data_IF_463308842546
#
_entry.id   IF_463308842546
#
_cell.length_a   1.000
_cell.length_b   1.000
_cell.length_c   1.000
_cell.angle_alpha   90.00
_cell.angle_beta   90.00
_cell.angle_gamma   90.00
#
_symmetry.space_group_name_H-M   'P 1'
#
loop_
_entity.id
_entity.type
_entity.pdbx_description
1 polymer ?
#
# COMPACT_ATOMS: atom_id res chain seq x y z
N UNK A 1 -21.69 -59.77 -7.83
CA UNK A 1 -22.01 -58.92 -8.91
C UNK A 1 -22.72 -57.23 -8.00
N UNK A 2 -23.40 -57.25 -6.95
CA UNK A 2 -23.79 -56.28 -6.77
C UNK A 2 -22.95 -55.09 -5.31
N UNK A 3 -21.81 -56.37 -4.99
CA UNK A 3 -21.24 -55.59 -4.43
C UNK A 3 -19.82 -54.47 -5.34
N UNK A 4 -20.01 -54.90 -5.88
CA UNK A 4 -18.92 -54.32 -7.27
C UNK A 4 -19.67 -53.38 -7.54
N UNK A 5 -21.25 -53.16 -8.23
CA UNK A 5 -22.16 -52.11 -8.55
C UNK A 5 -22.04 -50.91 -7.61
N UNK A 6 -21.83 -50.96 -5.70
CA UNK A 6 -22.09 -50.20 -5.11
C UNK A 6 -20.42 -49.69 -4.99
N UNK A 7 -19.65 -50.67 -4.81
CA UNK A 7 -17.91 -49.96 -5.08
C UNK A 7 -17.67 -48.91 -5.92
N UNK A 8 -18.27 -49.25 -7.80
CA UNK A 8 -18.12 -48.53 -8.90
C UNK A 8 -19.06 -47.20 -8.48
N UNK A 9 -19.90 -47.01 -7.87
CA UNK A 9 -20.99 -46.14 -7.55
C UNK A 9 -20.48 -44.74 -6.71
N UNK A 10 -19.49 -46.00 -5.42
CA UNK A 10 -18.88 -45.04 -4.26
C UNK A 10 -17.44 -44.63 -5.27
N UNK A 11 -17.55 -44.64 -6.04
CA UNK A 11 -15.75 -44.87 -6.55
C UNK A 11 -16.19 -43.30 -7.56
N UNK A 12 -17.53 -43.33 -8.10
CA UNK A 12 -17.85 -42.58 -8.97
C UNK A 12 -18.17 -41.05 -8.44
N UNK A 13 -18.79 -41.34 -7.25
CA UNK A 13 -19.35 -40.39 -6.27
C UNK A 13 -17.80 -39.97 -5.52
N UNK A 14 -16.99 -40.28 -5.23
CA UNK A 14 -15.92 -39.87 -4.98
C UNK A 14 -15.25 -39.05 -5.73
N UNK A 15 -15.16 -39.41 -6.79
CA UNK A 15 -14.70 -38.73 -7.87
C UNK A 15 -15.38 -37.45 -8.38
N UNK A 16 -16.69 -37.42 -7.85
CA UNK A 16 -17.62 -36.36 -8.16
C UNK A 16 -17.79 -35.11 -7.22
N UNK A 17 -17.06 -35.81 -6.12
CA UNK A 17 -16.57 -34.93 -4.94
C UNK A 17 -15.06 -34.01 -5.29
N UNK A 18 -14.64 -34.70 -5.74
CA UNK A 18 -13.16 -33.90 -6.18
C UNK A 18 -13.66 -33.46 -7.57
N UNK A 19 -14.39 -32.81 -8.54
CA UNK A 19 -14.47 -32.03 -9.33
C UNK A 19 -14.83 -30.24 -9.09
N UNK A 20 -14.70 -30.34 -8.01
CA UNK A 20 -14.74 -29.34 -7.46
C UNK A 20 -13.44 -28.10 -7.91
N UNK A 21 -13.62 -27.50 -9.25
CA UNK A 21 -12.67 -26.48 -9.49
C UNK A 21 -12.76 -25.35 -8.82
N UNK A 22 -12.09 -25.07 -7.75
CA UNK A 22 -12.24 -23.25 -6.82
C UNK A 22 -11.03 -23.00 -7.88
N UNK A 23 -11.82 -21.45 -8.80
CA UNK A 23 -10.63 -20.91 -9.22
C UNK A 23 -10.61 -19.85 -8.02
N UNK A 24 -9.31 -20.01 -7.93
CA UNK A 24 -8.76 -18.70 -6.90
C UNK A 24 -8.55 -17.47 -7.79
N UNK A 25 -9.32 -16.52 -7.17
CA UNK A 25 -9.44 -15.20 -8.08
C UNK A 25 -7.83 -14.33 -7.82
N UNK A 26 -7.51 -13.91 -9.42
CA UNK A 26 -6.19 -13.81 -8.87
C UNK A 26 -6.39 -12.61 -8.69
N UNK A 27 -5.32 -12.15 -8.30
CA UNK A 27 -5.17 -10.18 -7.61
C UNK A 27 -4.49 -10.01 -9.20
N UNK A 28 -5.50 -8.64 -9.47
CA UNK A 28 -4.35 -7.84 -10.46
C UNK A 28 -3.14 -6.55 -10.12
N UNK A 29 -2.27 -6.62 -10.69
CA UNK A 29 -1.18 -5.45 -10.24
C UNK A 29 -1.35 -4.15 -10.54
N UNK A 30 -0.72 -2.94 -9.99
CA UNK A 30 -0.92 -1.67 -10.45
C UNK A 30 -0.40 -1.73 -11.49
N UNK A 31 0.81 -2.31 -12.07
CA UNK A 31 1.28 -2.01 -13.35
C UNK A 31 0.40 -2.71 -14.79
N UNK A 32 -0.48 -3.72 -14.17
CA UNK A 32 -1.65 -4.24 -14.77
C UNK A 32 -2.94 -3.24 -15.20
N UNK A 33 -2.91 -2.41 -13.82
CA UNK A 33 -4.14 -1.45 -13.78
C UNK A 33 -3.71 -0.15 -14.45
N UNK A 34 -2.22 0.23 -15.13
CA UNK A 34 -2.53 1.39 -15.19
C UNK A 34 -2.02 0.96 -17.42
N UNK A 35 -1.25 0.02 -17.10
CA UNK A 35 -1.04 -0.22 -18.80
C UNK A 35 -2.03 -0.88 -19.53
N UNK A 36 -3.02 -1.82 -18.72
CA UNK A 36 -3.91 -2.27 -19.20
C UNK A 36 -5.56 -1.53 -19.24
N UNK A 37 -5.31 -0.16 -18.80
CA UNK A 37 -6.79 0.78 -17.83
C UNK A 37 -7.71 0.31 -18.30
N UNK A 38 -7.47 0.51 -20.37
CA UNK A 38 -8.47 0.79 -21.19
C UNK A 38 -9.18 -0.64 -21.21
N UNK A 39 -9.00 -1.51 -21.21
CA UNK A 39 -9.59 -3.50 -20.92
C UNK A 39 -10.19 -3.45 -19.39
N UNK A 40 -9.58 -3.01 -18.53
CA UNK A 40 -9.80 -3.14 -17.04
C UNK A 40 -10.91 -1.93 -17.12
N UNK A 41 -11.29 -1.05 -17.26
CA UNK A 41 -12.03 0.26 -17.20
C UNK A 41 -13.23 -0.29 -17.02
N UNK A 42 -13.73 -0.03 -15.78
CA UNK A 42 -15.66 -0.37 -14.97
C UNK A 42 -15.55 -1.63 -15.10
N UNK A 43 -14.23 -2.23 -14.95
CA UNK A 43 -14.77 -4.23 -14.54
C UNK A 43 -14.04 -4.02 -12.88
N UNK A 44 -14.82 -5.07 -12.45
CA UNK A 44 -14.56 -5.34 -10.52
C UNK A 44 -12.95 -6.06 -10.62
N UNK A 45 -12.20 -5.98 -9.53
CA UNK A 45 -10.76 -6.43 -9.78
C UNK A 45 -10.98 -6.39 -8.20
N UNK A 46 -9.56 -7.61 -7.92
CA UNK A 46 -9.07 -7.61 -6.81
C UNK A 46 -7.72 -7.04 -6.82
N UNK A 47 -7.31 -5.92 -5.27
CA UNK A 47 -6.38 -5.82 -5.73
C UNK A 47 -5.41 -5.62 -4.14
N UNK A 48 -4.34 -5.65 -4.08
CA UNK A 48 -3.87 -5.90 -3.14
C UNK A 48 -2.56 -4.46 -3.19
N UNK A 49 -2.26 -4.47 -1.84
CA UNK A 49 -1.54 -3.17 -1.33
C UNK A 49 -0.96 -2.83 -0.11
N UNK A 50 -0.06 -2.39 0.28
CA UNK A 50 0.30 -1.51 1.40
C UNK A 50 -0.62 0.01 1.56
N UNK A 51 -0.61 0.50 2.36
CA UNK A 51 -1.62 1.47 3.05
C UNK A 51 -0.40 2.28 3.16
N UNK A 52 -0.19 3.45 1.95
CA UNK A 52 0.55 4.61 2.48
C UNK A 52 -0.09 5.72 2.53
N UNK A 53 0.43 6.46 3.02
CA UNK A 53 -0.27 7.85 3.53
C UNK A 53 -0.91 7.54 4.65
N UNK A 54 -1.78 8.87 5.04
CA UNK A 54 -3.06 8.59 6.02
C UNK A 54 -4.46 9.02 5.08
N UNK A 55 -5.46 8.60 5.40
CA UNK A 55 -6.44 8.35 5.00
C UNK A 55 -6.86 9.29 4.61
N UNK A 56 -7.48 10.41 3.45
CA UNK A 56 -8.21 11.25 3.38
C UNK A 56 -9.73 11.55 3.38
N UNK A 57 -10.21 11.83 4.49
CA UNK A 57 -11.87 11.86 4.78
C UNK A 57 -12.48 12.40 4.57
N UNK A 58 -13.82 12.49 3.87
CA UNK A 58 -14.78 13.38 3.21
C UNK A 58 -15.80 12.93 2.97
N UNK A 59 -16.48 13.32 4.18
CA UNK A 59 -18.09 12.85 4.38
C UNK A 59 -17.97 11.51 5.15
N UNK A 60 -18.77 10.77 4.27
CA UNK A 60 -19.00 9.52 4.77
C UNK A 60 -18.01 8.14 3.92
N UNK A 61 -16.98 9.03 3.21
CA UNK A 61 -15.77 8.44 2.35
C UNK A 61 -14.33 8.84 2.65
N UNK A 62 -13.46 8.14 2.57
CA UNK A 62 -12.28 7.65 2.58
C UNK A 62 -11.56 8.19 1.04
N UNK A 63 -10.62 8.11 0.78
CA UNK A 63 -9.29 8.31 -0.40
C UNK A 63 -8.27 7.83 0.63
N UNK A 64 -7.74 6.22 -0.11
CA UNK A 64 -6.45 4.97 0.56
C UNK A 64 -6.17 5.40 -0.84
N UNK A 65 -4.36 5.25 -0.50
CA UNK A 65 -3.45 5.38 -1.64
C UNK A 65 -2.74 3.79 -1.07
N UNK A 66 -3.15 2.66 -1.73
CA UNK A 66 -2.66 1.27 -1.60
C UNK A 66 -1.27 1.40 -2.89
N UNK A 67 0.32 0.60 -2.14
CA UNK A 67 1.11 0.50 -2.91
C UNK A 67 1.58 -0.87 -3.13
N UNK A 68 1.67 -2.06 -4.40
CA UNK A 68 1.49 -2.95 -3.90
C UNK A 68 2.88 -3.71 -4.19
N UNK A 69 3.77 -2.35 -4.24
CA UNK A 69 5.49 -2.91 -4.43
C UNK A 69 6.00 -1.83 -5.68
N UNK A 70 5.26 -1.41 -6.58
CA UNK A 70 5.55 -0.70 -8.16
C UNK A 70 5.17 0.52 -8.27
N UNK A 71 3.91 0.65 -7.86
CA UNK A 71 3.03 1.66 -7.89
C UNK A 71 1.91 1.93 -7.03
N UNK A 72 0.96 3.20 -6.87
CA UNK A 72 0.53 3.71 -5.66
C UNK A 72 -1.01 4.09 -6.58
N UNK A 73 -2.55 2.99 -6.16
CA UNK A 73 -3.40 3.04 -6.64
C UNK A 73 -4.36 3.57 -5.27
N UNK A 74 -5.00 4.71 -6.17
CA UNK A 74 -6.06 5.58 -5.20
C UNK A 74 -7.24 4.35 -5.17
N UNK A 75 -7.65 4.37 -3.71
CA UNK A 75 -9.08 3.68 -3.43
C UNK A 75 -9.99 4.92 -2.46
N UNK A 76 -11.43 4.51 -3.55
CA UNK A 76 -12.44 5.20 -2.61
C UNK A 76 -13.42 4.47 -2.09
N UNK A 77 -13.33 4.64 -0.65
CA UNK A 77 -14.04 3.41 -0.04
C UNK A 77 -15.07 4.30 0.93
N UNK A 78 -16.00 3.76 1.81
CA UNK A 78 -16.46 4.31 3.07
C UNK A 78 -15.71 4.15 3.99
N UNK A 79 -16.09 5.11 5.19
CA UNK A 79 -15.68 5.31 6.63
C UNK A 79 -15.43 4.22 7.33
N UNK A 80 -16.21 3.09 7.23
CA UNK A 80 -17.22 1.69 7.74
C UNK A 80 -15.88 0.45 7.66
N UNK A 81 -14.48 0.51 6.41
CA UNK A 81 -13.55 0.16 6.68
C UNK A 81 -12.35 0.50 7.19
N UNK A 82 -12.19 1.84 7.46
CA UNK A 82 -11.26 2.41 8.44
C UNK A 82 -10.48 1.90 9.67
N UNK A 83 -11.98 1.62 10.40
CA UNK A 83 -11.78 0.76 11.39
C UNK A 83 -10.69 -0.53 11.49
N UNK A 84 -11.06 -1.26 10.54
CA UNK A 84 -9.80 -2.25 10.08
C UNK A 84 -8.59 -1.72 9.93
N UNK A 85 -8.28 -0.54 9.63
CA UNK A 85 -6.79 -0.03 9.32
C UNK A 85 -6.10 0.53 10.80
N UNK A 86 -4.86 -0.05 11.47
CA UNK A 86 -4.36 0.16 12.30
C UNK A 86 -2.86 0.99 11.51
N UNK A 87 -2.64 0.79 10.66
CA UNK A 87 -1.23 1.46 10.52
C UNK A 87 -1.10 1.87 9.07
N UNK A 88 -0.42 3.19 8.84
CA UNK A 88 -0.98 4.07 7.27
C UNK A 88 0.68 3.84 7.33
N UNK A 89 1.36 3.60 6.28
CA UNK A 89 2.55 3.71 6.00
C UNK A 89 3.18 5.05 5.75
N UNK A 90 3.98 5.06 6.82
CA UNK A 90 4.76 6.63 6.82
C UNK A 90 6.55 6.31 7.12
N UNK A 91 6.97 7.63 6.78
CA UNK A 91 8.60 7.66 7.59
C UNK A 91 9.27 6.40 8.26
N UNK A 92 7.96 6.35 9.96
CA UNK A 92 8.29 5.51 10.87
C UNK A 92 7.33 4.44 10.94
N UNK A 93 6.60 4.18 10.12
CA UNK A 93 5.43 2.68 10.01
C UNK A 93 5.67 2.42 8.67
N UNK A 94 5.33 1.00 8.69
CA UNK A 94 5.02 0.08 7.50
C UNK A 94 3.75 0.35 8.26
N UNK A 95 2.82 0.50 6.57
CA UNK A 95 1.44 0.52 6.73
C UNK A 95 0.56 -1.45 6.74
N UNK A 96 -0.59 -1.50 6.91
CA UNK A 96 -1.44 -2.67 6.58
C UNK A 96 -1.36 -2.73 5.12
N UNK A 97 -1.19 -3.85 4.99
CA UNK A 97 -1.60 -4.87 3.63
C UNK A 97 -3.40 -5.16 3.32
N UNK A 98 -3.51 -4.47 2.55
CA UNK A 98 -5.45 -4.78 2.50
C UNK A 98 -4.92 -5.06 1.26
N UNK A 99 -6.37 -5.92 0.99
CA UNK A 99 -7.31 -6.20 -0.15
C UNK A 99 -8.42 -5.92 -0.53
N UNK A 100 -8.49 -5.11 -1.70
CA UNK A 100 -9.76 -4.68 -2.44
C UNK A 100 -10.44 -4.93 -3.19
N UNK A 101 -11.52 -5.50 -2.99
CA UNK A 101 -12.34 -5.67 -4.28
C UNK A 101 -13.56 -4.86 -4.75
N UNK A 102 -13.29 -4.04 -6.05
CA UNK A 102 -14.10 -2.57 -6.20
C UNK A 102 -14.31 -2.96 -7.82
N UNK A 103 -14.77 -1.65 -8.05
CA UNK A 103 -14.94 -1.30 -9.91
C UNK A 103 -13.31 -0.72 -9.79
N UNK A 104 -12.85 -0.66 -11.02
CA UNK A 104 -11.70 -0.10 -11.64
C UNK A 104 -12.41 0.93 -12.82
N UNK A 105 -11.64 2.32 -12.27
CA UNK A 105 -12.24 3.81 -13.23
C UNK A 105 -10.36 3.85 -13.78
N UNK A 106 -10.68 3.85 -15.26
CA UNK A 106 -9.26 4.59 -15.25
C UNK A 106 -9.18 6.05 -15.48
N UNK A 107 -10.45 6.66 -15.37
CA UNK A 107 -11.43 7.64 -15.12
C UNK A 107 -12.25 8.26 -14.28
N UNK A 108 -12.49 8.45 -13.15
CA UNK A 108 -13.76 8.17 -12.36
C UNK A 108 -14.51 9.86 -12.54
N UNK A 109 -15.60 9.68 -12.88
CA UNK A 109 -16.22 10.89 -13.10
C UNK A 109 -16.71 11.72 -12.12
N UNK A 110 -16.43 11.43 -10.62
CA UNK A 110 -16.75 11.74 -9.34
C UNK A 110 -15.35 12.80 -9.10
N UNK A 111 -13.88 11.83 -9.15
CA UNK A 111 -12.82 12.07 -8.59
C UNK A 111 -12.08 12.95 -9.86
N UNK A 112 -12.21 13.83 -10.68
CA UNK A 112 -11.64 15.10 -11.61
C UNK A 112 -10.72 13.74 -12.47
N UNK A 113 -11.76 12.77 -12.94
CA UNK A 113 -10.91 11.62 -13.50
C UNK A 113 -9.53 11.16 -13.42
N UNK A 114 -9.57 10.86 -12.26
CA UNK A 114 -8.04 10.45 -11.70
C UNK A 114 -8.28 8.93 -11.92
N UNK A 115 -7.20 7.85 -11.96
CA UNK A 115 -7.41 6.91 -11.77
C UNK A 115 -8.04 5.83 -10.62
N UNK A 116 -8.65 5.19 -10.54
CA UNK A 116 -9.32 4.79 -8.78
C UNK A 116 -10.04 3.22 -8.92
N UNK A 117 -10.14 2.92 -8.10
CA UNK A 117 -10.96 2.04 -7.21
C UNK A 117 -12.11 2.25 -6.11
N UNK A 118 -13.33 2.28 -6.65
CA UNK A 118 -14.23 2.44 -6.06
C UNK A 118 -14.67 0.75 -5.23
N UNK A 119 -13.92 0.81 -3.99
CA UNK A 119 -14.01 -0.08 -3.02
C UNK A 119 -15.53 -1.20 -2.98
N UNK A 120 -15.76 -2.05 -2.78
CA UNK A 120 -17.46 -2.71 -2.21
C UNK A 120 -16.70 -3.05 -1.21
N UNK A 121 -15.67 -4.09 -1.14
CA UNK A 121 -14.96 -4.65 0.13
C UNK A 121 -13.68 -4.49 0.49
N UNK A 122 -13.03 -4.41 1.99
CA UNK A 122 -11.64 -4.18 2.34
C UNK A 122 -11.47 -5.55 3.23
N UNK A 123 -9.98 -5.92 3.01
CA UNK A 123 -9.56 -7.72 3.78
C UNK A 123 -8.55 -6.60 4.34
N UNK A 124 -7.76 -7.01 5.35
CA UNK A 124 -6.89 -6.82 6.16
C UNK A 124 -6.07 -8.41 5.72
N UNK A 125 -4.81 -8.46 4.91
CA UNK A 125 -4.11 -9.23 4.72
C UNK A 125 -3.05 -9.64 5.45
N UNK A 126 -2.16 -8.10 5.62
CA UNK A 126 -1.30 -8.38 7.20
C UNK A 126 -1.04 -7.08 7.41
N UNK A 127 -0.92 -7.21 8.64
CA UNK A 127 -0.77 -5.98 9.93
C UNK A 127 0.47 -5.51 9.30
N UNK A 128 0.78 -4.48 9.41
CA UNK A 128 1.81 -2.98 9.63
C UNK A 128 2.12 -3.39 10.88
N UNK A 129 3.79 -2.32 11.05
CA UNK A 129 4.08 -2.56 11.95
C UNK A 129 5.36 -1.02 11.89
N UNK A 130 5.98 -0.25 13.18
CA UNK A 130 6.65 0.19 13.49
C UNK A 130 7.70 0.02 12.55
N UNK A 131 8.53 1.01 12.11
CA UNK A 131 10.03 1.21 11.43
C UNK A 131 10.93 1.49 12.47
N UNK A 132 11.90 1.00 12.71
CA UNK A 132 13.23 1.85 13.08
C UNK A 132 14.11 2.00 12.62
N UNK A 133 14.76 3.40 11.61
CA UNK A 133 15.53 3.42 11.55
C UNK A 133 16.77 3.92 11.99
N UNK A 134 17.90 2.91 11.86
CA UNK A 134 19.41 3.01 12.51
C UNK A 134 19.80 4.42 11.67
N UNK A 135 20.09 5.37 12.77
CA UNK A 135 20.89 6.48 12.30
C UNK A 135 22.25 6.11 11.82
N UNK A 136 22.71 5.80 10.30
CA UNK A 136 24.18 5.53 9.92
C UNK A 136 25.38 6.41 11.03
N UNK A 137 26.49 5.76 11.32
CA UNK A 137 26.73 6.39 12.31
C UNK A 137 28.06 7.42 11.48
N UNK A 138 28.31 7.30 10.50
CA UNK A 138 28.82 8.48 9.75
C UNK A 138 28.95 9.65 9.60
N UNK A 139 27.04 9.94 9.73
CA UNK A 139 26.48 10.77 9.22
C UNK A 139 26.62 11.68 10.44
N UNK A 140 26.78 11.68 11.85
CA UNK A 140 26.77 12.57 13.01
C UNK A 140 27.70 13.11 12.98
N UNK A 141 29.05 12.43 12.70
CA UNK A 141 30.35 13.17 12.83
C UNK A 141 30.59 13.86 11.70
N UNK A 142 30.51 13.62 10.56
CA UNK A 142 30.47 14.64 9.35
C UNK A 142 29.74 16.07 10.08
N UNK A 143 28.47 16.46 10.71
CA UNK A 143 27.44 17.25 11.14
C UNK A 143 28.21 17.70 12.46
N UNK A 144 28.72 17.18 13.02
CA UNK A 144 29.92 17.86 14.18
C UNK A 144 30.87 18.25 13.34
N UNK A 145 31.43 17.49 13.00
CA UNK A 145 32.95 17.99 12.15
C UNK A 145 33.11 19.55 11.52
N UNK A 146 32.23 19.51 10.61
CA UNK A 146 31.53 21.12 9.73
C UNK A 146 30.91 21.98 10.71
N UNK A 147 30.05 21.69 11.82
CA UNK A 147 29.38 22.61 12.24
C UNK A 147 30.78 23.42 13.36
N UNK A 148 31.66 22.24 13.88
CA UNK A 148 33.01 22.91 14.41
C UNK A 148 33.55 23.74 13.60
N UNK A 149 34.05 23.28 12.29
CA UNK A 149 34.46 24.02 11.17
C UNK A 149 34.07 25.51 11.21
N UNK A 150 32.59 25.23 11.00
CA UNK A 150 32.00 26.76 10.87
C UNK A 150 32.17 27.88 12.33
N UNK A 151 31.50 27.07 13.25
CA UNK A 151 31.79 27.86 14.81
C UNK A 151 33.25 28.73 14.78
N UNK A 152 34.53 27.65 14.07
CA UNK A 152 35.78 28.17 14.22
C UNK A 152 35.97 29.48 13.24
N UNK A 153 35.07 29.47 12.28
CA UNK A 153 35.71 30.31 11.02
C UNK A 153 34.61 31.72 11.22
N UNK A 154 33.36 31.43 12.01
CA UNK A 154 32.06 32.54 12.73
C UNK A 154 33.43 33.31 13.94
N UNK A 155 33.43 32.58 15.02
CA UNK A 155 34.75 33.33 15.66
C UNK A 155 36.28 34.19 15.75
N UNK A 156 36.46 33.43 14.56
CA UNK A 156 38.07 34.29 13.55
C UNK A 156 37.63 35.23 12.91
N UNK A 157 36.09 35.20 12.19
CA UNK A 157 36.10 36.34 11.78
C UNK A 157 35.40 37.62 12.54
N UNK A 158 34.60 37.02 13.78
CA UNK A 158 34.92 38.03 15.40
C UNK A 158 35.51 39.03 15.25
N UNK A 159 36.66 38.17 15.91
CA UNK A 159 37.77 38.66 16.35
C UNK A 159 38.58 39.36 14.88
N UNK A 160 38.93 39.13 13.92
CA UNK A 160 38.96 40.08 12.86
C UNK A 160 38.56 41.00 12.48
N UNK A 161 37.45 41.01 12.93
CA UNK A 161 36.46 42.60 13.09
C UNK A 161 36.54 43.12 14.22
N UNK A 162 36.87 42.87 15.67
CA UNK A 162 36.92 43.57 16.36
C UNK A 162 38.42 44.01 16.82
N UNK A 163 39.35 43.45 15.63
CA UNK A 163 40.97 43.64 15.74
C UNK A 163 40.78 45.24 15.12
N UNK A 164 39.94 44.83 13.66
CA UNK A 164 40.04 46.25 12.69
C UNK A 164 39.35 47.29 12.85
N UNK A 165 38.42 47.49 13.92
CA UNK A 165 38.01 48.48 14.72
C UNK A 165 38.98 49.31 16.09
N UNK A 166 40.00 48.40 16.57
CA UNK A 166 40.83 49.24 17.32
C UNK A 166 41.95 49.72 16.65
#
# INVERSE_FOLDING_TARGET
MRKIVYSLWFIAYGIFLLSVVCYAQTTVSSTELIERAKELDGQEVLYEGELIGEAMTRGEYSWLNLNDGQNAIGVWTGNNFLNLISFAGDYTHKGDWLQVRGVFNRACQVHGSDLDIHAQSINLIRRGRIVRHQVVPFKPRQAIILSGVFLCLLIGRLLSRKLKKK
#
